data_IF_924272957421
#
_entry.id   IF_924272957421
#
_cell.length_a   1.000
_cell.length_b   1.000
_cell.length_c   1.000
_cell.angle_alpha   90.00
_cell.angle_beta   90.00
_cell.angle_gamma   90.00
#
_symmetry.space_group_name_H-M   'P 1'
#
loop_
_entity.id
_entity.type
_entity.pdbx_description
1 polymer ?
#
# COMPACT_ATOMS: atom_id res chain seq x y z
N UNK A 1 9.81 39.56 -32.43
CA UNK A 1 11.13 39.22 -32.80
C UNK A 1 11.80 38.17 -31.99
N UNK A 2 11.80 36.84 -32.26
CA UNK A 2 12.50 35.96 -33.03
C UNK A 2 10.74 34.81 -33.45
N UNK A 3 10.82 33.95 -34.76
CA UNK A 3 10.16 33.50 -35.60
C UNK A 3 11.30 32.06 -35.62
N UNK A 4 10.46 30.78 -35.59
CA UNK A 4 11.54 29.78 -36.03
C UNK A 4 10.53 29.11 -36.52
N UNK A 5 10.51 28.43 -37.81
CA UNK A 5 9.59 27.77 -38.93
C UNK A 5 9.75 26.40 -38.70
N UNK A 6 8.95 25.45 -39.26
CA UNK A 6 8.69 24.62 -39.97
C UNK A 6 9.88 23.23 -39.69
N UNK A 7 9.46 21.89 -39.50
CA UNK A 7 10.22 20.68 -40.60
C UNK A 7 8.70 19.78 -41.03
N UNK A 8 8.04 19.74 -42.05
CA UNK A 8 7.29 18.52 -42.28
C UNK A 8 7.75 16.91 -41.87
N UNK A 9 6.86 15.98 -41.92
CA UNK A 9 6.76 14.78 -42.40
C UNK A 9 8.08 13.79 -43.00
N UNK A 10 7.93 12.83 -42.39
CA UNK A 10 7.98 11.81 -43.07
C UNK A 10 6.78 10.42 -42.79
N UNK A 11 6.01 9.24 -43.43
CA UNK A 11 5.53 8.50 -43.05
C UNK A 11 6.21 7.30 -43.66
N UNK A 12 6.07 5.64 -43.28
CA UNK A 12 5.39 5.12 -43.85
C UNK A 12 5.84 3.53 -43.10
N UNK A 13 4.65 2.46 -43.09
CA UNK A 13 4.73 1.40 -42.18
C UNK A 13 5.33 0.14 -42.93
N UNK A 14 5.53 -1.08 -41.97
CA UNK A 14 5.54 -2.23 -42.32
C UNK A 14 5.01 -3.12 -41.14
N UNK A 15 3.99 -4.05 -42.09
CA UNK A 15 3.09 -4.47 -41.73
C UNK A 15 4.56 -6.09 -42.21
N UNK A 16 4.05 -7.45 -41.45
CA UNK A 16 3.92 -8.89 -41.85
C UNK A 16 4.02 -9.67 -40.84
N UNK A 17 3.36 -10.21 -40.07
CA UNK A 17 3.05 -12.05 -40.46
C UNK A 17 4.42 -12.95 -39.91
N UNK A 18 3.79 -13.41 -39.51
CA UNK A 18 4.18 -15.32 -39.23
C UNK A 18 3.32 -15.64 -38.28
N UNK A 19 2.56 -16.93 -38.60
CA UNK A 19 1.29 -17.65 -38.32
C UNK A 19 1.92 -19.10 -37.27
N UNK A 20 0.51 -18.98 -36.35
CA UNK A 20 0.49 -20.53 -35.76
C UNK A 20 1.41 -21.59 -35.41
N UNK A 21 1.16 -22.29 -34.63
CA UNK A 21 1.52 -23.36 -34.40
C UNK A 21 1.02 -23.96 -32.94
N UNK A 22 -0.47 -24.69 -32.81
CA UNK A 22 -1.66 -25.28 -32.67
C UNK A 22 -0.58 -26.68 -31.98
N UNK A 23 -0.09 -27.64 -31.21
CA UNK A 23 -0.17 -29.28 -30.95
C UNK A 23 -0.53 -29.71 -29.84
N UNK A 24 -1.56 -30.21 -29.81
CA UNK A 24 -2.04 -30.91 -28.54
C UNK A 24 -1.24 -32.09 -28.33
N UNK A 25 -1.76 -32.51 -26.65
CA UNK A 25 -1.55 -33.81 -25.99
C UNK A 25 -2.63 -33.98 -25.22
N UNK A 26 -3.23 -35.02 -25.26
CA UNK A 26 -4.56 -35.55 -24.33
C UNK A 26 -4.47 -36.80 -24.45
N UNK A 27 -3.75 -37.44 -22.94
CA UNK A 27 -4.24 -39.05 -23.09
C UNK A 27 -4.34 -39.31 -20.92
N UNK A 28 -5.49 -39.27 -20.33
CA UNK A 28 -6.22 -40.37 -20.08
C UNK A 28 -5.44 -41.89 -19.41
N UNK A 29 -6.05 -41.92 -18.10
CA UNK A 29 -5.78 -42.97 -17.20
C UNK A 29 -6.56 -42.56 -16.04
N UNK A 30 -7.95 -43.62 -16.16
CA UNK A 30 -8.88 -44.15 -14.96
C UNK A 30 -8.29 -44.94 -13.95
N UNK A 31 -9.23 -45.37 -12.41
CA UNK A 31 -9.27 -46.18 -11.78
C UNK A 31 -7.97 -46.47 -10.88
N UNK A 32 -8.19 -46.31 -9.52
CA UNK A 32 -9.34 -47.45 -8.82
C UNK A 32 -10.24 -46.49 -8.01
N UNK A 33 -11.13 -47.38 -7.56
CA UNK A 33 -12.37 -47.45 -6.50
C UNK A 33 -11.86 -47.72 -5.58
N UNK A 34 -12.03 -48.25 -3.99
CA UNK A 34 -12.85 -49.31 -3.28
C UNK A 34 -12.08 -49.49 -1.92
N UNK A 35 -12.32 -48.89 -0.74
CA UNK A 35 -12.36 -49.37 0.83
C UNK A 35 -12.49 -48.57 1.69
N UNK A 36 -14.26 -47.95 1.78
CA UNK A 36 -15.25 -48.41 2.88
C UNK A 36 -14.62 -49.02 4.02
N UNK A 37 -15.39 -47.87 5.25
CA UNK A 37 -15.83 -48.37 6.41
C UNK A 37 -14.77 -49.32 7.47
N UNK A 38 -14.49 -48.38 8.53
CA UNK A 38 -14.87 -48.93 9.44
C UNK A 38 -15.16 -47.67 10.73
N UNK A 39 -15.93 -47.43 11.70
CA UNK A 39 -15.92 -47.19 12.94
C UNK A 39 -16.06 -45.16 12.97
N UNK A 40 -17.17 -45.17 13.08
CA UNK A 40 -18.08 -44.11 14.26
C UNK A 40 -18.11 -44.86 15.83
N UNK A 41 -17.88 -44.01 16.57
CA UNK A 41 -18.01 -44.27 17.81
C UNK A 41 -16.88 -44.93 18.98
N UNK A 42 -15.94 -43.85 19.26
CA UNK A 42 -15.21 -43.41 21.03
C UNK A 42 -15.75 -42.39 21.46
N UNK A 43 -16.55 -42.55 22.14
CA UNK A 43 -17.10 -41.28 22.52
C UNK A 43 -16.77 -41.43 24.37
N UNK A 44 -16.14 -40.07 24.29
CA UNK A 44 -15.56 -39.60 26.31
C UNK A 44 -14.86 -40.71 26.33
N UNK A 45 -13.40 -40.04 26.81
CA UNK A 45 -12.67 -40.10 28.20
C UNK A 45 -11.38 -40.02 28.33
N UNK A 46 -10.88 -39.31 28.34
CA UNK A 46 -9.41 -38.71 29.05
C UNK A 46 -8.92 -37.57 28.91
N UNK A 47 -9.58 -36.10 29.84
CA UNK A 47 -8.81 -35.19 30.09
C UNK A 47 -7.62 -35.00 29.62
N UNK A 48 -7.04 -33.59 29.42
CA UNK A 48 -6.04 -33.24 29.66
C UNK A 48 -4.72 -33.95 29.43
N UNK A 49 -4.20 -33.31 28.30
CA UNK A 49 -2.68 -33.46 28.15
C UNK A 49 -2.77 -32.21 26.86
N UNK A 50 -2.36 -30.83 27.20
CA UNK A 50 -1.31 -29.88 26.78
C UNK A 50 -1.86 -29.43 25.14
N UNK A 51 -2.52 -28.69 24.95
CA UNK A 51 -2.76 -27.94 24.10
C UNK A 51 -1.32 -27.00 24.37
N UNK A 52 -0.14 -26.85 23.92
CA UNK A 52 0.90 -26.16 23.38
C UNK A 52 0.03 -25.13 22.00
N UNK A 53 -0.89 -24.32 22.81
CA UNK A 53 -1.00 -22.81 22.19
C UNK A 53 0.20 -21.81 22.37
N UNK A 54 1.25 -22.25 20.81
CA UNK A 54 2.54 -21.18 21.61
C UNK A 54 1.76 -20.11 21.27
N UNK A 55 1.45 -19.53 22.44
CA UNK A 55 1.34 -17.76 22.67
C UNK A 55 2.10 -16.72 21.69
N UNK A 56 1.37 -16.31 20.25
CA UNK A 56 2.57 -15.75 19.84
C UNK A 56 2.31 -14.02 20.63
N UNK A 57 4.08 -14.55 21.10
CA UNK A 57 3.97 -13.71 22.02
C UNK A 57 3.66 -12.10 21.14
N UNK A 58 3.00 -11.02 21.66
CA UNK A 58 2.72 -10.13 21.06
C UNK A 58 4.08 -9.32 21.38
N UNK A 59 4.78 -9.21 20.32
CA UNK A 59 6.09 -7.92 20.57
C UNK A 59 5.12 -6.73 19.84
N UNK A 60 5.48 -5.91 21.22
CA UNK A 60 5.34 -4.14 21.09
C UNK A 60 6.22 -4.19 20.01
N UNK A 61 5.52 -3.57 18.42
CA UNK A 61 6.18 -4.09 17.44
C UNK A 61 6.47 -2.39 17.03
N UNK A 62 7.70 -2.20 17.80
CA UNK A 62 8.40 -1.17 17.99
C UNK A 62 9.44 -1.01 16.42
N UNK A 63 9.46 0.11 16.10
CA UNK A 63 9.69 0.47 14.76
C UNK A 63 10.92 -0.21 14.37
N UNK A 64 11.21 -0.81 13.34
CA UNK A 64 12.43 -1.26 12.75
C UNK A 64 12.97 0.07 12.41
N UNK A 65 13.72 0.56 12.77
CA UNK A 65 14.29 1.87 12.56
C UNK A 65 15.65 1.70 11.77
N UNK A 66 16.07 0.75 11.61
CA UNK A 66 17.92 0.76 11.19
C UNK A 66 18.34 0.83 9.34
N UNK A 67 16.74 0.87 8.57
CA UNK A 67 17.10 0.86 7.17
C UNK A 67 16.80 2.22 6.88
N UNK A 68 16.18 3.15 7.98
CA UNK A 68 15.68 4.83 7.31
C UNK A 68 16.75 5.85 7.90
N UNK A 69 16.32 6.93 6.91
CA UNK A 69 17.43 8.11 7.21
C UNK A 69 16.44 9.20 6.85
N UNK A 70 16.42 10.19 7.52
CA UNK A 70 15.65 11.34 6.77
C UNK A 70 16.87 12.36 6.02
N UNK A 71 16.09 12.66 5.10
CA UNK A 71 17.03 14.16 4.28
C UNK A 71 16.23 15.39 4.58
N UNK A 72 17.07 16.28 4.08
CA UNK A 72 16.02 17.38 4.16
C UNK A 72 16.28 18.38 2.87
N UNK A 73 15.37 18.66 2.21
CA UNK A 73 15.22 19.17 0.88
C UNK A 73 14.59 20.61 0.86
N UNK A 74 15.38 21.90 0.34
CA UNK A 74 14.64 23.28 0.55
C UNK A 74 13.43 23.35 -0.24
N UNK A 75 12.95 22.09 -1.09
CA UNK A 75 11.49 22.70 -2.37
C UNK A 75 10.86 21.48 -0.74
N UNK A 76 10.91 20.68 -1.25
CA UNK A 76 9.81 19.69 -0.34
C UNK A 76 9.58 19.17 1.02
N UNK A 77 11.13 19.76 2.13
CA UNK A 77 11.46 19.72 3.04
C UNK A 77 12.08 18.60 3.45
N UNK A 78 11.24 18.14 5.12
CA UNK A 78 11.68 16.42 5.46
C UNK A 78 11.62 15.32 4.81
N UNK A 79 12.37 14.70 4.55
CA UNK A 79 11.32 13.29 3.51
C UNK A 79 12.34 12.44 4.43
N UNK A 80 11.80 10.99 4.12
CA UNK A 80 13.24 9.79 4.45
C UNK A 80 13.52 9.12 3.00
N UNK A 81 14.61 8.64 2.90
CA UNK A 81 14.70 7.45 2.12
C UNK A 81 15.44 6.29 3.29
N UNK A 82 15.79 5.33 2.44
CA UNK A 82 16.13 4.11 2.85
C UNK A 82 17.80 4.10 2.82
N UNK A 83 18.06 3.89 4.07
CA UNK A 83 19.92 3.38 4.27
C UNK A 83 20.31 2.29 3.92
N UNK A 84 19.42 1.24 4.22
CA UNK A 84 19.77 -0.26 3.48
C UNK A 84 18.91 -1.11 2.50
N UNK A 85 18.97 -2.20 1.71
CA UNK A 85 17.93 -2.67 1.16
C UNK A 85 16.94 -3.20 1.83
N UNK A 86 15.52 -2.68 1.19
CA UNK A 86 14.16 -3.28 2.13
C UNK A 86 13.68 -4.20 1.02
N UNK A 87 13.42 -5.45 1.69
CA UNK A 87 12.90 -6.27 0.92
C UNK A 87 11.07 -5.98 0.08
N UNK A 88 10.86 -6.12 -0.58
CA UNK A 88 9.62 -6.56 -0.76
C UNK A 88 8.34 -7.06 0.32
N UNK A 89 7.12 -6.28 0.37
CA UNK A 89 6.33 -6.87 1.44
C UNK A 89 6.61 -6.24 2.61
N UNK A 90 8.24 -5.94 2.92
CA UNK A 90 8.82 -5.75 4.39
C UNK A 90 7.81 -4.26 4.95
N UNK A 91 7.44 -4.79 5.90
CA UNK A 91 6.55 -3.50 6.91
C UNK A 91 7.74 -2.60 7.20
N UNK A 92 7.71 -1.52 7.07
CA UNK A 92 8.48 0.03 7.72
C UNK A 92 8.38 0.22 8.79
N UNK A 93 6.76 0.66 9.03
CA UNK A 93 6.45 1.61 9.62
C UNK A 93 4.71 0.95 10.16
N UNK A 94 4.74 0.56 11.36
CA UNK A 94 3.60 -0.10 12.12
C UNK A 94 3.02 1.34 13.50
N UNK A 95 2.17 1.73 13.22
CA UNK A 95 1.12 2.32 14.06
C UNK A 95 -0.24 1.51 14.76
N UNK A 96 0.24 1.19 16.07
CA UNK A 96 -0.75 0.73 16.99
C UNK A 96 -2.37 1.74 16.67
N UNK A 97 -3.12 1.33 17.12
CA UNK A 97 -4.48 2.39 16.42
C UNK A 97 -5.37 2.35 17.63
N UNK A 98 -5.13 1.24 18.63
CA UNK A 98 -6.07 0.83 20.11
C UNK A 98 -5.33 1.87 21.01
N UNK A 99 -4.54 2.49 21.24
CA UNK A 99 -3.99 3.62 21.76
C UNK A 99 -4.53 4.82 22.03
N UNK A 100 -5.39 4.83 23.13
CA UNK A 100 -6.44 5.67 23.50
C UNK A 100 -5.29 7.45 24.23
N UNK A 101 -4.59 8.01 22.69
CA UNK A 101 -3.70 9.15 23.39
C UNK A 101 -3.78 10.06 22.52
N UNK A 102 -4.85 10.50 21.93
CA UNK A 102 -5.94 11.26 21.40
C UNK A 102 -5.38 12.00 19.77
N UNK A 103 -4.84 11.05 19.32
CA UNK A 103 -4.32 11.11 18.07
C UNK A 103 -5.29 10.58 17.21
N UNK A 104 -6.56 10.25 17.21
CA UNK A 104 -7.55 9.79 16.27
C UNK A 104 -8.22 10.98 16.65
N UNK A 105 -7.96 11.96 15.35
CA UNK A 105 -8.61 13.11 15.01
C UNK A 105 -10.03 12.75 14.29
N UNK A 106 -11.30 13.63 14.17
CA UNK A 106 -11.96 13.83 13.59
C UNK A 106 -12.12 14.92 12.19
N UNK A 107 -11.20 15.93 12.76
CA UNK A 107 -10.60 16.90 11.75
C UNK A 107 -9.57 16.80 11.20
N UNK A 108 -9.47 16.55 9.61
CA UNK A 108 -7.96 16.31 9.23
C UNK A 108 -6.86 17.53 9.72
N UNK A 109 -5.82 17.42 9.48
CA UNK A 109 -4.58 18.49 9.36
C UNK A 109 -3.56 17.79 8.61
N UNK A 110 -2.24 18.61 8.12
CA UNK A 110 -1.38 18.47 7.15
C UNK A 110 -0.51 17.49 7.29
N UNK A 111 -0.11 16.62 8.54
CA UNK A 111 0.14 15.11 9.12
C UNK A 111 -0.46 14.32 9.09
N UNK A 112 -2.21 14.65 8.87
CA UNK A 112 -2.97 13.45 9.32
C UNK A 112 -3.57 12.52 7.90
N UNK A 113 -3.66 11.24 8.68
CA UNK A 113 -3.73 9.66 7.76
C UNK A 113 -5.38 9.83 7.73
N UNK A 114 -6.14 9.33 6.83
CA UNK A 114 -7.00 8.54 6.77
C UNK A 114 -7.41 7.25 7.00
N UNK A 115 -7.58 7.05 8.31
CA UNK A 115 -7.66 5.98 8.66
C UNK A 115 -8.91 4.97 8.58
N UNK A 116 -9.95 5.64 8.55
CA UNK A 116 -11.22 5.56 8.30
C UNK A 116 -12.36 6.69 7.51
N UNK A 117 -13.64 6.15 7.59
CA UNK A 117 -14.31 7.18 6.45
C UNK A 117 -14.84 8.98 7.42
N UNK A 118 -14.30 8.76 8.70
CA UNK A 118 -14.47 9.76 9.94
C UNK A 118 -13.50 9.88 10.64
N UNK A 119 -12.20 9.49 10.69
CA UNK A 119 -11.18 9.32 11.54
C UNK A 119 -9.76 9.68 10.34
N UNK A 120 -8.90 10.21 11.34
CA UNK A 120 -7.37 10.45 11.05
C UNK A 120 -6.73 10.05 11.84
N UNK A 121 -5.68 9.85 11.38
CA UNK A 121 -4.39 9.12 12.71
C UNK A 121 -3.65 10.67 12.51
N UNK A 122 -3.45 11.32 13.45
CA UNK A 122 -2.08 12.12 13.61
C UNK A 122 -0.90 12.11 13.57
N UNK A 123 -0.01 11.70 12.40
CA UNK A 123 1.18 11.36 13.01
C UNK A 123 2.23 12.21 13.56
N UNK A 124 1.77 13.49 14.22
CA UNK A 124 2.96 14.57 15.10
C UNK A 124 2.56 14.05 16.29
N UNK A 125 1.47 13.41 16.84
CA UNK A 125 1.47 12.95 18.33
C UNK A 125 1.45 11.43 18.39
N UNK A 126 1.73 10.42 17.76
CA UNK A 126 2.67 9.39 17.57
C UNK A 126 4.27 9.72 17.55
N UNK A 127 5.24 8.95 18.54
CA UNK A 127 6.37 8.47 18.73
C UNK A 127 7.16 7.96 17.49
N UNK A 128 8.21 8.72 17.32
CA UNK A 128 9.21 8.59 15.85
C UNK A 128 9.25 6.96 16.13
N UNK A 129 9.54 6.22 17.17
CA UNK A 129 9.99 4.84 17.76
C UNK A 129 8.85 4.00 17.82
N UNK A 130 7.72 4.89 17.61
CA UNK A 130 6.23 3.89 17.37
C UNK A 130 5.40 3.89 16.07
N UNK A 131 6.15 4.39 15.16
CA UNK A 131 6.04 5.07 13.79
C UNK A 131 5.53 6.41 13.67
N UNK A 132 5.81 7.32 14.40
CA UNK A 132 4.90 8.56 13.98
C UNK A 132 6.22 9.56 12.72
N UNK A 133 7.36 8.87 12.64
CA UNK A 133 8.44 9.51 11.96
C UNK A 133 7.76 9.01 10.42
N UNK A 134 6.65 8.45 10.11
CA UNK A 134 6.00 8.49 8.71
C UNK A 134 5.25 9.38 8.10
N UNK A 135 4.97 11.21 9.21
CA UNK A 135 4.68 11.90 8.81
C UNK A 135 5.71 12.52 8.20
N UNK A 136 7.05 12.28 7.80
CA UNK A 136 7.97 12.53 6.70
C UNK A 136 7.58 11.58 5.44
N UNK A 137 6.84 10.60 5.18
CA UNK A 137 6.65 10.09 3.65
C UNK A 137 6.24 10.80 2.68
N UNK A 138 7.43 11.14 1.72
CA UNK A 138 6.47 11.84 0.27
C UNK A 138 5.75 11.29 -0.21
N UNK A 139 4.97 12.37 -1.02
CA UNK A 139 3.79 11.99 -2.30
C UNK A 139 4.39 11.31 -3.46
N UNK A 140 4.55 10.29 -3.57
CA UNK A 140 5.15 9.58 -5.08
C UNK A 140 3.70 9.41 -5.89
N UNK A 141 3.58 9.44 -6.85
CA UNK A 141 2.71 8.85 -8.04
C UNK A 141 2.99 7.74 -8.45
N UNK A 142 4.00 6.85 -8.55
CA UNK A 142 4.61 5.88 -9.03
C UNK A 142 4.99 5.14 -7.34
N UNK A 143 4.35 4.66 -6.40
CA UNK A 143 4.50 4.22 -4.82
C UNK A 143 5.29 3.44 -4.79
N UNK A 144 6.81 3.75 -3.85
CA UNK A 144 7.27 2.04 -3.17
C UNK A 144 6.73 1.81 -2.37
N UNK A 145 5.74 2.56 -1.01
CA UNK A 145 5.21 1.88 -0.16
C UNK A 145 3.30 2.16 -0.55
N UNK A 146 3.07 1.04 0.40
CA UNK A 146 1.46 0.81 0.37
C UNK A 146 0.93 0.96 1.97
N UNK A 147 -0.01 1.74 2.43
CA UNK A 147 -0.24 1.48 3.61
C UNK A 147 -1.61 0.35 3.52
N UNK A 148 -1.50 -0.31 4.88
CA UNK A 148 -2.63 -1.38 4.84
C UNK A 148 -2.98 -1.01 6.18
N UNK A 149 -4.49 -0.88 6.47
CA UNK A 149 -5.11 -0.08 7.68
C UNK A 149 -6.14 -0.90 7.91
N UNK A 150 -6.16 -1.34 9.13
CA UNK A 150 -6.76 -2.19 10.08
C UNK A 150 -7.61 -1.45 11.28
N UNK A 151 -8.38 -1.92 11.95
CA UNK A 151 -9.16 -1.29 12.60
C UNK A 151 -8.16 -1.49 14.21
N UNK A 152 -7.18 -2.16 13.69
CA UNK A 152 -5.84 -2.18 15.21
C UNK A 152 -4.65 -1.58 14.64
N UNK A 153 -4.76 -1.41 13.57
CA UNK A 153 -3.39 -0.91 13.31
C UNK A 153 -2.73 -0.07 11.62
N UNK A 154 -1.97 0.84 11.64
CA UNK A 154 -1.80 1.10 10.26
C UNK A 154 -0.26 0.81 10.11
N UNK A 155 -0.04 0.13 8.74
CA UNK A 155 1.31 -0.79 7.99
C UNK A 155 1.80 0.26 7.01
N UNK A 156 2.81 0.15 6.86
CA UNK A 156 3.26 0.96 5.34
C UNK A 156 4.44 -0.28 4.91
N UNK A 157 3.99 -1.28 3.97
CA UNK A 157 4.75 -2.73 3.03
C UNK A 157 5.56 -1.94 1.90
N UNK A 158 6.41 -2.59 1.79
CA UNK A 158 7.09 -1.99 0.84
C UNK A 158 6.77 -2.58 -0.48
N UNK A 159 6.34 -2.34 -1.72
CA UNK A 159 5.65 -3.05 -2.67
C UNK A 159 6.71 -3.26 -4.26
N UNK A 160 7.48 -3.29 -3.97
CA UNK A 160 9.17 -3.76 -4.41
C UNK A 160 10.01 -3.51 -3.72
N UNK A 161 11.37 -4.67 -4.15
CA UNK A 161 12.27 -4.28 -3.41
C UNK A 161 13.03 -2.68 -3.24
N UNK A 162 13.76 -2.10 -2.39
CA UNK A 162 14.23 -0.71 -2.60
C UNK A 162 15.17 -1.09 -2.03
N UNK A 163 16.30 -0.15 -2.89
CA UNK A 163 17.82 -0.40 -2.74
C UNK A 163 18.54 1.11 -1.89
N UNK A 164 19.36 0.97 -1.06
CA UNK A 164 19.78 2.35 -0.35
C UNK A 164 19.85 3.76 -1.27
N UNK A 165 19.06 4.58 -0.44
CA UNK A 165 19.00 6.02 -0.50
C UNK A 165 17.63 6.35 -1.75
N UNK A 166 16.62 5.19 -2.09
CA UNK A 166 15.40 5.86 -2.55
C UNK A 166 14.52 6.43 -1.61
N UNK A 167 14.04 7.26 -2.08
CA UNK A 167 12.72 7.91 -1.52
C UNK A 167 11.64 7.47 -0.95
N UNK A 168 11.25 7.36 0.13
CA UNK A 168 9.99 6.67 0.49
C UNK A 168 8.83 7.18 0.79
N UNK A 169 7.85 7.07 -0.08
CA UNK A 169 6.45 7.73 -0.08
C UNK A 169 5.13 6.31 -1.05
N UNK A 170 4.41 7.05 -0.21
CA UNK A 170 2.90 6.59 -1.08
C UNK A 170 2.38 7.09 -1.95
N UNK A 171 1.28 7.38 -2.84
CA UNK A 171 0.27 8.05 -3.09
C UNK A 171 -1.26 8.35 -2.13
N UNK A 172 -1.04 9.70 -1.87
CA UNK A 172 -1.39 10.02 -1.13
C UNK A 172 -3.39 9.69 -1.02
N UNK A 173 -3.97 10.16 -2.47
CA UNK A 173 -4.81 9.69 -2.89
C UNK A 173 -5.48 8.47 -2.73
N UNK A 174 -4.62 7.32 -2.03
CA UNK A 174 -4.83 5.88 -1.84
C UNK A 174 -5.63 5.64 -0.60
N UNK A 175 -5.41 7.05 0.47
CA UNK A 175 -5.74 6.72 1.27
C UNK A 175 -6.71 7.77 2.24
N UNK A 176 -6.77 8.87 0.87
CA UNK A 176 -7.29 10.79 1.29
C UNK A 176 -8.97 10.74 0.73
N UNK A 177 -9.40 10.85 1.07
CA UNK A 177 -11.05 10.61 0.11
C UNK A 177 -10.62 12.67 -0.29
N UNK A 178 -10.68 13.20 0.67
CA UNK A 178 -10.64 14.80 0.07
C UNK A 178 -9.49 15.18 1.43
N UNK A 179 -8.26 15.80 0.98
CA UNK A 179 -7.85 16.44 1.66
C UNK A 179 -7.72 17.74 2.39
N UNK A 180 -7.32 17.66 3.98
CA UNK A 180 -7.51 19.16 4.23
C UNK A 180 -6.65 20.05 4.33
N UNK A 181 -5.50 19.42 3.25
CA UNK A 181 -4.51 20.27 2.96
C UNK A 181 -4.01 20.02 1.58
N UNK A 182 -4.52 20.17 0.44
CA UNK A 182 -4.32 20.25 -0.97
C UNK A 182 -2.47 21.14 -0.97
N UNK A 183 -2.24 20.25 -2.04
CA UNK A 183 -1.02 21.17 -2.61
C UNK A 183 -0.40 20.52 -4.18
N UNK A 184 0.41 21.32 -4.80
CA UNK A 184 0.93 20.91 -5.83
C UNK A 184 2.05 19.70 -5.67
N UNK A 185 2.09 18.85 -6.22
CA UNK A 185 3.14 18.26 -6.40
C UNK A 185 4.26 18.35 -6.92
N UNK A 186 5.40 18.52 -6.13
CA UNK A 186 6.97 20.01 -6.21
C UNK A 186 7.58 18.47 -7.70
N UNK A 187 7.65 17.58 -7.72
CA UNK A 187 7.98 16.77 -8.95
C UNK A 187 7.22 16.91 -10.18
N UNK A 188 6.09 17.25 -10.25
CA UNK A 188 5.14 16.75 -11.51
C UNK A 188 4.07 18.11 -11.67
N UNK A 189 3.90 18.88 -10.80
CA UNK A 189 3.28 19.53 -11.04
C UNK A 189 1.43 19.63 -10.85
N UNK A 190 1.29 18.15 -10.36
CA UNK A 190 -0.33 17.60 -10.36
C UNK A 190 -0.50 18.21 -9.16
N UNK A 191 -1.49 18.43 -9.06
CA UNK A 191 -2.53 18.72 -7.50
C UNK A 191 -2.96 17.85 -6.97
N UNK A 192 -2.72 17.56 -5.90
CA UNK A 192 -2.92 16.50 -4.60
C UNK A 192 -3.98 16.85 -3.70
N UNK A 193 -5.02 16.15 -4.24
CA UNK A 193 -6.35 16.73 -3.24
C UNK A 193 -7.33 15.96 -2.57
N UNK A 194 -7.09 14.67 -2.57
CA UNK A 194 -7.49 13.36 -2.41
C UNK A 194 -8.42 12.73 -3.50
N UNK A 195 -8.98 11.48 -3.48
CA UNK A 195 -9.49 10.32 -4.25
C UNK A 195 -10.36 10.74 -5.28
N UNK A 196 -11.28 11.43 -4.43
CA UNK A 196 -12.78 11.98 -4.79
C UNK A 196 -12.52 13.13 -6.24
N UNK A 197 -11.23 13.82 -6.37
CA UNK A 197 -11.13 14.80 -7.37
C UNK A 197 -9.95 14.16 -8.70
N UNK A 198 -10.02 13.02 -8.12
CA UNK A 198 -8.79 12.52 -9.36
C UNK A 198 -9.66 12.14 -10.72
N UNK A 199 -9.35 12.54 -11.79
CA UNK A 199 -10.38 11.75 -12.88
C UNK A 199 -10.42 10.09 -12.96
N UNK A 200 -11.53 9.99 -13.71
CA UNK A 200 -12.24 8.57 -13.40
C UNK A 200 -10.53 7.40 -14.01
N UNK A 201 -9.74 7.97 -15.32
CA UNK A 201 -8.77 6.87 -15.80
C UNK A 201 -7.89 6.76 -14.26
N UNK A 202 -7.37 7.72 -13.17
CA UNK A 202 -6.53 7.31 -12.42
C UNK A 202 -7.35 7.05 -11.33
N UNK A 203 -8.19 6.91 -11.64
CA UNK A 203 -8.87 6.52 -10.34
C UNK A 203 -9.44 4.94 -10.21
N UNK A 204 -9.80 4.57 -11.73
CA UNK A 204 -8.98 3.15 -12.33
C UNK A 204 -8.04 2.58 -12.00
N UNK A 205 -7.10 2.89 -12.97
CA UNK A 205 -5.77 2.78 -12.41
C UNK A 205 -5.71 2.50 -10.94
N UNK A 206 -5.54 3.13 -9.78
CA UNK A 206 -5.43 3.24 -8.50
C UNK A 206 -5.99 2.08 -7.96
N UNK A 207 -7.34 1.79 -8.44
CA UNK A 207 -8.32 0.69 -8.40
C UNK A 207 -7.22 -0.45 -8.45
N UNK A 208 -7.32 -0.83 -9.94
CA UNK A 208 -6.55 -2.36 -10.76
C UNK A 208 -5.53 -2.21 -10.05
N UNK A 209 -4.04 -1.65 -9.53
CA UNK A 209 -2.72 -1.41 -8.84
C UNK A 209 -3.27 -1.61 -7.50
N UNK A 210 -4.24 -2.33 -7.03
CA UNK A 210 -4.82 -2.55 -5.57
C UNK A 210 -4.32 -1.37 -4.38
N UNK A 211 -4.32 -0.94 -4.66
CA UNK A 211 -3.00 0.75 -4.10
C UNK A 211 -4.31 1.16 -3.19
N UNK A 212 -5.37 1.02 -3.05
CA UNK A 212 -6.35 1.94 -1.90
C UNK A 212 -6.56 1.27 -0.91
N UNK A 213 -6.31 1.66 0.03
CA UNK A 213 -7.02 1.85 1.70
C UNK A 213 -8.11 1.29 1.13
N UNK A 214 -8.93 0.17 2.43
CA UNK A 214 -10.31 -0.22 2.23
C UNK A 214 -11.43 0.75 2.97
N UNK A 215 -11.02 1.64 3.42
CA UNK A 215 -11.94 2.78 3.50
C UNK A 215 -12.14 3.86 2.16
N UNK A 216 -11.61 4.17 1.79
CA UNK A 216 -11.29 4.58 0.01
C UNK A 216 -12.13 4.12 -0.64
N UNK A 217 -11.69 2.78 -0.61
CA UNK A 217 -12.67 1.18 -1.85
C UNK A 217 -14.03 1.79 -1.24
N UNK A 218 -14.69 1.29 0.01
CA UNK A 218 -15.66 1.51 0.42
C UNK A 218 -16.40 2.94 0.21
N UNK A 219 -16.40 3.85 0.43
CA UNK A 219 -16.40 5.76 -0.28
C UNK A 219 -16.44 5.57 -1.50
N UNK A 220 -15.57 4.87 -2.44
CA UNK A 220 -15.66 5.24 -3.79
C UNK A 220 -16.80 4.45 -4.00
N UNK A 221 -17.60 3.54 -3.67
CA UNK A 221 -18.46 2.47 -3.89
C UNK A 221 -19.61 2.99 -4.00
N UNK A 222 -19.87 4.26 -2.65
CA UNK A 222 -21.34 4.61 -2.77
C UNK A 222 -21.44 6.14 -3.50
N UNK A 223 -20.45 6.07 -4.31
CA UNK A 223 -20.75 6.90 -5.48
C UNK A 223 -21.42 6.57 -7.13
N UNK A 224 -21.01 5.02 -7.17
CA UNK A 224 -21.47 4.19 -8.52
C UNK A 224 -22.85 4.01 -8.01
#
# INVERSE_FOLDING_TARGET
>A
MLQCQRAKDQRHPIVSMYTSARRTAKLQGEHLRSKLLSLAMVFRVLCRVGQRQSALEVVDGGFVAPKLKTLEDPMVGKHLVTSETVARSEVLFKVDLTVEDGRLLRDPNMYSLQVSEHQHLDLQKVPDDKGGIARFLSHLDEPNLKPVITDESVTFSAVRKLEPGEELGFHYCTTEWSMASPFECAKDGQSIQGFVYLDAETQDILKKKELLAAHIQRMASKLE
#
